data_IF_987394240032
#
_entry.id   IF_987394240032
#
_cell.length_a   1.000
_cell.length_b   1.000
_cell.length_c   1.000
_cell.angle_alpha   90.00
_cell.angle_beta   90.00
_cell.angle_gamma   90.00
#
_symmetry.space_group_name_H-M   'P 1'
#
loop_
_entity.id
_entity.type
_entity.pdbx_description
1 polymer ?
#
# COMPACT_ATOMS: atom_id res chain seq x y z
N UNK A 1 39.09 -20.41 -21.29
CA UNK A 1 38.45 -19.36 -20.75
C UNK A 1 37.06 -19.12 -20.96
N UNK A 2 35.89 -19.14 -20.09
CA UNK A 2 34.58 -18.88 -20.66
C UNK A 2 33.90 -17.74 -19.43
N UNK A 3 32.55 -17.79 -20.64
CA UNK A 3 31.52 -16.15 -19.99
C UNK A 3 30.66 -16.96 -19.79
N UNK A 4 29.63 -16.26 -19.41
CA UNK A 4 28.02 -16.63 -18.82
C UNK A 4 27.46 -15.31 -18.38
N UNK A 5 26.56 -15.43 -19.21
CA UNK A 5 25.40 -14.29 -19.35
C UNK A 5 24.17 -14.24 -18.38
N UNK A 6 23.43 -13.36 -17.69
CA UNK A 6 21.90 -13.52 -17.28
C UNK A 6 20.69 -12.86 -18.29
N UNK A 7 19.62 -13.06 -18.07
CA UNK A 7 18.72 -12.72 -19.26
C UNK A 7 18.55 -11.33 -18.52
N UNK A 8 18.12 -10.31 -19.55
CA UNK A 8 17.28 -9.07 -19.18
C UNK A 8 16.26 -9.45 -18.53
N UNK A 9 15.90 -8.74 -17.67
CA UNK A 9 14.49 -8.79 -17.20
C UNK A 9 13.02 -7.99 -17.76
N UNK A 10 12.15 -8.76 -18.56
CA UNK A 10 11.02 -8.25 -19.42
C UNK A 10 9.41 -8.36 -18.56
N UNK A 11 8.56 -8.12 -18.47
CA UNK A 11 7.73 -8.13 -17.86
C UNK A 11 6.63 -8.64 -19.62
N UNK A 12 5.43 -9.84 -19.16
CA UNK A 12 4.79 -10.62 -20.12
C UNK A 12 4.76 -9.77 -20.99
N UNK A 13 4.23 -8.25 -20.25
CA UNK A 13 3.45 -7.40 -21.17
C UNK A 13 4.21 -6.11 -22.20
N UNK A 14 5.47 -6.78 -22.13
CA UNK A 14 6.60 -6.31 -22.65
C UNK A 14 6.75 -4.85 -22.04
N UNK A 15 6.45 -4.55 -21.10
CA UNK A 15 7.46 -3.09 -20.03
C UNK A 15 7.97 -3.50 -19.95
N UNK A 16 9.18 -2.59 -19.35
CA UNK A 16 10.83 -2.65 -18.79
C UNK A 16 10.60 -2.99 -16.93
N UNK A 17 11.08 -4.23 -16.44
CA UNK A 17 11.39 -4.40 -15.03
C UNK A 17 12.05 -3.18 -14.63
N UNK A 18 11.51 -2.86 -13.53
CA UNK A 18 12.01 -1.92 -12.00
C UNK A 18 11.93 -0.56 -12.42
N UNK A 19 10.19 -0.14 -13.50
CA UNK A 19 9.93 0.65 -13.64
C UNK A 19 8.45 1.06 -12.31
N UNK A 20 8.69 1.84 -11.39
CA UNK A 20 7.68 1.97 -10.63
C UNK A 20 6.38 2.98 -11.60
N UNK A 21 5.27 2.79 -11.62
CA UNK A 21 3.99 3.49 -12.40
C UNK A 21 3.86 4.77 -12.98
N UNK A 22 4.71 5.59 -12.07
CA UNK A 22 5.32 6.95 -12.20
C UNK A 22 6.25 7.50 -12.95
N UNK A 23 6.97 5.93 -13.84
CA UNK A 23 8.40 6.23 -14.87
C UNK A 23 9.36 6.77 -14.01
N UNK A 24 9.90 6.49 -12.63
CA UNK A 24 10.72 6.44 -12.24
C UNK A 24 11.97 4.90 -11.97
N UNK A 25 12.68 4.55 -11.73
CA UNK A 25 13.50 3.63 -10.95
C UNK A 25 13.02 3.42 -10.06
N UNK A 26 12.99 1.98 -9.46
CA UNK A 26 12.89 1.36 -8.24
C UNK A 26 14.45 1.43 -7.53
N UNK A 27 14.24 2.22 -6.51
CA UNK A 27 15.78 2.43 -5.55
C UNK A 27 15.54 0.92 -4.66
N UNK A 28 17.37 0.58 -4.19
CA UNK A 28 17.53 0.27 -3.06
C UNK A 28 17.44 0.40 -1.98
N UNK A 29 17.79 2.27 -2.04
CA UNK A 29 17.90 3.24 -0.54
C UNK A 29 16.24 3.46 -0.18
N UNK A 30 16.42 2.79 0.83
CA UNK A 30 15.19 3.40 1.57
C UNK A 30 14.28 4.88 1.43
N UNK A 31 15.55 5.84 1.36
CA UNK A 31 14.88 7.03 1.42
C UNK A 31 14.87 7.55 -0.05
N UNK A 32 14.89 6.69 -1.30
CA UNK A 32 14.69 7.33 -2.66
C UNK A 32 13.45 6.38 -3.06
N UNK A 33 13.16 5.37 -2.56
CA UNK A 33 12.51 4.09 -2.26
C UNK A 33 11.98 3.68 -1.44
N UNK A 34 11.10 3.86 -0.81
CA UNK A 34 10.51 3.72 0.91
C UNK A 34 10.24 1.48 0.62
N UNK A 35 10.49 1.33 1.69
CA UNK A 35 10.16 0.01 2.25
C UNK A 35 8.66 -0.36 1.90
N UNK A 36 8.09 0.44 2.07
CA UNK A 36 6.22 0.27 1.46
C UNK A 36 6.31 0.13 0.04
N UNK A 37 7.28 1.07 -0.50
CA UNK A 37 7.21 1.34 -1.97
C UNK A 37 7.11 0.07 -2.93
N UNK A 38 8.64 -0.41 -2.04
CA UNK A 38 9.16 -1.42 -2.41
C UNK A 38 8.43 -2.79 -2.80
N UNK A 39 7.84 -3.20 -1.22
CA UNK A 39 6.95 -3.93 -1.13
C UNK A 39 5.71 -4.23 -2.02
N UNK A 40 5.19 -3.00 -2.25
CA UNK A 40 4.22 -2.55 -3.17
C UNK A 40 4.09 -2.81 -4.78
N UNK A 41 5.53 -2.40 -4.69
CA UNK A 41 5.64 -2.40 -6.33
C UNK A 41 5.95 -4.39 -6.70
N UNK A 42 6.49 -5.30 -5.67
CA UNK A 42 5.96 -6.68 -6.22
C UNK A 42 5.44 -7.33 -5.06
N UNK A 43 4.38 -6.81 -4.99
CA UNK A 43 2.97 -7.11 -4.46
C UNK A 43 1.87 -7.46 -5.70
N UNK A 44 2.13 -6.19 -6.54
CA UNK A 44 1.32 -5.51 -7.65
C UNK A 44 2.11 -6.42 -9.18
N UNK A 45 3.04 -7.57 -8.77
CA UNK A 45 3.31 -8.25 -10.16
C UNK A 45 2.55 -9.17 -10.77
N UNK A 46 2.33 -9.20 -12.10
CA UNK A 46 1.18 -10.09 -12.67
C UNK A 46 1.32 -11.73 -12.10
N UNK A 47 0.09 -12.27 -12.38
CA UNK A 47 0.06 -13.92 -12.20
C UNK A 47 1.00 -14.41 -13.80
N UNK A 48 1.33 -13.71 -14.59
CA UNK A 48 2.04 -14.32 -15.39
C UNK A 48 3.46 -13.93 -15.31
N UNK A 49 4.26 -13.53 -14.39
CA UNK A 49 5.61 -13.03 -14.30
C UNK A 49 5.92 -13.46 -12.96
N UNK A 50 4.66 -13.75 -11.69
CA UNK A 50 5.56 -13.96 -10.61
C UNK A 50 6.07 -15.15 -10.08
N UNK A 51 5.99 -16.21 -11.02
CA UNK A 51 6.72 -17.47 -10.66
C UNK A 51 7.83 -17.58 -11.21
N UNK A 52 8.39 -16.65 -12.42
CA UNK A 52 9.40 -16.31 -13.34
C UNK A 52 10.33 -15.62 -12.03
N UNK A 53 9.23 -14.87 -11.48
CA UNK A 53 10.16 -13.45 -10.66
C UNK A 53 10.92 -14.42 -9.67
N UNK A 54 9.87 -15.37 -8.81
CA UNK A 54 10.41 -16.05 -7.71
C UNK A 54 11.51 -16.65 -7.96
N UNK A 55 11.55 -17.73 -9.49
CA UNK A 55 12.79 -18.39 -9.34
C UNK A 55 13.81 -17.80 -9.45
N UNK A 56 13.93 -16.63 -10.64
CA UNK A 56 14.85 -15.88 -10.78
C UNK A 56 15.67 -15.25 -9.09
N UNK A 57 14.75 -14.17 -8.11
CA UNK A 57 15.34 -13.48 -7.31
C UNK A 57 15.52 -14.01 -6.19
N UNK A 58 14.73 -15.35 -6.03
CA UNK A 58 14.79 -15.60 -4.80
C UNK A 58 14.98 -17.39 -4.93
N UNK A 59 15.72 -17.93 -3.22
CA UNK A 59 16.09 -19.10 -2.97
C UNK A 59 15.03 -20.25 -3.12
N UNK A 60 13.96 -20.23 -3.40
CA UNK A 60 12.95 -21.60 -3.22
C UNK A 60 13.34 -22.49 -3.73
N UNK A 61 13.05 -23.47 -3.16
CA UNK A 61 13.10 -24.96 -4.12
C UNK A 61 12.10 -24.97 -5.35
N UNK A 62 12.21 -25.77 -6.15
CA UNK A 62 11.18 -26.22 -7.14
C UNK A 62 9.64 -27.00 -6.89
N UNK A 63 10.34 -27.25 -5.72
CA UNK A 63 8.43 -27.95 -5.01
C UNK A 63 7.90 -26.89 -4.68
N UNK A 64 8.36 -25.95 -3.89
CA UNK A 64 8.18 -24.94 -3.28
C UNK A 64 7.22 -23.72 -4.62
N UNK A 65 8.18 -23.24 -5.81
CA UNK A 65 7.84 -22.92 -6.56
C UNK A 65 6.34 -23.09 -7.50
N UNK A 66 6.74 -24.61 -7.43
CA UNK A 66 5.23 -25.52 -7.56
C UNK A 66 3.89 -25.86 -7.15
N UNK A 67 4.18 -25.30 -5.64
CA UNK A 67 3.02 -24.89 -4.91
C UNK A 67 2.00 -23.25 -4.96
N UNK A 68 3.22 -22.57 -5.44
CA UNK A 68 3.19 -21.27 -5.44
C UNK A 68 2.44 -21.01 -6.97
N UNK A 69 3.20 -21.50 -7.88
CA UNK A 69 2.30 -21.94 -9.33
C UNK A 69 0.73 -22.38 -9.34
N UNK A 70 0.66 -23.31 -8.83
CA UNK A 70 -0.85 -24.11 -7.97
C UNK A 70 -1.49 -22.94 -7.26
N UNK A 71 -1.01 -22.29 -6.34
CA UNK A 71 -1.86 -21.19 -5.84
C UNK A 71 -1.92 -20.05 -6.57
N UNK A 72 -1.21 -19.71 -7.80
CA UNK A 72 -1.80 -18.76 -8.34
C UNK A 72 -2.86 -19.19 -9.39
N UNK A 73 -2.60 -20.31 -9.73
CA UNK A 73 -3.56 -20.95 -10.52
C UNK A 73 -4.85 -21.10 -10.11
N UNK A 74 -5.18 -21.65 -8.85
CA UNK A 74 -6.64 -22.46 -7.97
C UNK A 74 -7.02 -20.65 -7.58
N UNK A 75 -6.05 -20.31 -7.32
CA UNK A 75 -6.60 -18.98 -5.91
C UNK A 75 -6.01 -17.47 -6.07
N UNK A 76 -5.87 -17.19 -7.71
CA UNK A 76 -5.43 -16.03 -7.63
C UNK A 76 -5.34 -14.90 -7.13
N UNK A 77 -6.67 -14.60 -6.23
CA UNK A 77 -7.37 -13.37 -5.74
C UNK A 77 -6.40 -13.73 -4.36
N UNK A 78 -5.79 -14.73 -3.75
CA UNK A 78 -5.42 -14.55 -2.70
C UNK A 78 -3.56 -13.97 -2.67
N UNK A 79 -2.83 -14.09 -3.81
CA UNK A 79 -1.59 -13.35 -4.21
C UNK A 79 -0.83 -13.51 -3.64
N UNK A 80 -0.79 -14.95 -3.46
CA UNK A 80 -0.07 -15.80 -2.29
C UNK A 80 1.59 -15.82 -2.78
N UNK A 81 1.61 -16.32 -4.54
CA UNK A 81 3.25 -15.85 -4.98
C UNK A 81 3.37 -14.29 -4.97
N UNK A 82 2.62 -12.92 -5.08
CA UNK A 82 3.22 -11.85 -4.86
C UNK A 82 3.44 -11.41 -3.53
N UNK A 83 2.75 -11.99 -2.33
CA UNK A 83 2.82 -11.61 -1.32
C UNK A 83 3.89 -12.58 -0.76
N UNK A 84 4.55 -13.75 -1.40
CA UNK A 84 5.50 -14.33 -1.01
C UNK A 84 7.35 -13.71 -1.98
N UNK A 85 6.86 -13.01 -3.44
CA UNK A 85 7.86 -12.29 -3.69
C UNK A 85 8.30 -11.09 -2.74
N UNK A 86 7.41 -10.52 -2.36
CA UNK A 86 7.42 -8.88 -2.02
C UNK A 86 8.13 -9.48 -0.60
N UNK A 87 7.82 -10.22 0.14
CA UNK A 87 8.25 -10.33 1.28
C UNK A 87 9.73 -11.00 1.29
N UNK A 88 9.80 -11.85 0.32
CA UNK A 88 11.94 -12.43 0.10
C UNK A 88 12.69 -10.97 -0.69
N UNK A 89 11.89 -10.33 -1.54
CA UNK A 89 12.91 -9.09 -1.63
C UNK A 89 12.85 -8.12 -1.09
N UNK A 90 11.77 -7.73 0.15
CA UNK A 90 11.72 -6.79 0.76
C UNK A 90 12.82 -7.07 2.32
N UNK A 91 12.96 -8.18 2.37
CA UNK A 91 14.12 -8.78 3.48
C UNK A 91 14.77 -8.82 2.91
N UNK A 92 15.17 -9.26 1.86
CA UNK A 92 16.65 -9.16 1.46
C UNK A 92 17.41 -7.70 1.46
N UNK A 93 16.79 -6.65 0.97
CA UNK A 93 17.25 -5.66 0.91
C UNK A 93 16.87 -4.59 2.35
N UNK A 94 15.96 -4.65 2.65
CA UNK A 94 15.89 -3.69 4.14
C UNK A 94 15.40 -4.48 5.38
N UNK A 95 15.56 -5.89 5.06
CA UNK A 95 15.56 -6.84 6.98
C UNK A 95 14.11 -7.04 6.75
N UNK A 96 14.53 -8.49 7.61
CA UNK A 96 13.11 -8.67 8.40
C UNK A 96 12.41 -7.54 9.39
N UNK A 97 12.95 -7.18 9.90
CA UNK A 97 12.17 -6.23 10.92
C UNK A 97 11.15 -5.26 9.79
N UNK A 98 11.50 -4.44 8.82
CA UNK A 98 11.27 -3.84 7.30
C UNK A 98 9.92 -4.64 6.81
N UNK A 99 10.06 -5.33 6.21
CA UNK A 99 8.95 -6.83 5.67
C UNK A 99 7.76 -6.31 7.01
N UNK A 100 8.08 -7.09 7.93
CA UNK A 100 7.29 -7.16 9.37
C UNK A 100 6.24 -6.35 9.38
N UNK A 101 6.51 -5.10 9.27
CA UNK A 101 6.50 -3.12 9.46
C UNK A 101 5.43 -3.08 7.90
N UNK A 102 5.94 -3.63 7.09
CA UNK A 102 5.06 -3.22 5.48
C UNK A 102 3.87 -4.22 5.36
N UNK A 103 4.32 -5.43 5.67
CA UNK A 103 3.27 -6.33 5.79
C UNK A 103 2.07 -6.07 6.68
N UNK A 104 1.99 -5.54 7.58
CA UNK A 104 1.11 -5.04 8.72
C UNK A 104 0.57 -4.04 8.17
N UNK A 105 1.28 -2.72 8.02
CA UNK A 105 1.02 -1.39 7.44
C UNK A 105 0.28 -1.98 6.24
N UNK A 106 0.55 -2.82 4.96
CA UNK A 106 -0.35 -3.49 4.28
C UNK A 106 -1.32 -4.05 4.05
N UNK A 107 -1.75 -3.99 5.38
CA UNK A 107 -3.06 -4.96 5.71
C UNK A 107 -3.73 -4.10 6.79
N UNK A 108 -2.98 -3.01 7.21
CA UNK A 108 -4.09 -2.03 8.01
C UNK A 108 -4.60 -1.34 7.45
N UNK A 109 -3.84 -0.58 6.24
CA UNK A 109 -4.57 0.21 5.62
C UNK A 109 -5.69 -0.05 4.94
N UNK A 110 -5.89 -1.45 4.96
CA UNK A 110 -7.18 -1.61 4.36
C UNK A 110 -7.98 -2.79 5.03
N UNK A 111 -7.99 -2.05 6.90
CA UNK A 111 -8.67 -2.80 7.62
C UNK A 111 -8.88 -4.36 7.91
N UNK A 112 -7.33 -4.91 7.76
CA UNK A 112 -7.35 -6.17 8.40
C UNK A 112 -6.54 -6.62 9.30
N UNK A 113 -5.96 -5.29 9.87
CA UNK A 113 -4.97 -5.08 10.97
C UNK A 113 -5.57 -3.67 11.91
N UNK A 114 -5.06 -3.70 12.80
CA UNK A 114 -4.84 -2.33 13.31
C UNK A 114 -3.63 -1.35 13.38
N UNK A 115 -4.68 -0.07 13.07
CA UNK A 115 -3.54 1.21 12.18
C UNK A 115 -2.52 1.13 13.47
N UNK A 116 -3.29 1.30 14.92
CA UNK A 116 -2.44 1.85 16.29
C UNK A 116 -1.28 1.27 16.68
N UNK A 117 -1.17 0.22 15.72
CA UNK A 117 0.41 -1.14 15.98
C UNK A 117 1.37 -0.07 15.23
N UNK A 118 1.43 0.61 14.10
CA UNK A 118 2.14 1.04 13.12
C UNK A 118 2.89 1.94 14.06
N UNK A 119 4.31 2.24 13.73
CA UNK A 119 5.35 3.25 14.46
C UNK A 119 4.83 4.50 12.82
N UNK A 120 5.28 5.95 13.48
CA UNK A 120 4.70 6.66 12.87
C UNK A 120 5.76 7.01 11.12
N UNK A 121 6.75 6.36 10.69
CA UNK A 121 7.64 6.44 9.81
C UNK A 121 6.90 5.32 8.75
N UNK A 122 6.31 4.33 8.74
CA UNK A 122 5.76 3.52 8.24
C UNK A 122 4.83 3.60 7.82
N UNK A 123 3.67 4.43 8.87
CA UNK A 123 2.18 4.88 8.16
C UNK A 123 2.29 6.24 7.27
N UNK A 124 3.08 7.18 7.78
CA UNK A 124 3.73 8.30 6.81
C UNK A 124 4.07 7.52 5.24
N UNK A 125 4.77 6.89 5.42
CA UNK A 125 5.73 5.92 4.15
C UNK A 125 4.63 5.52 3.11
N UNK A 126 3.71 4.55 4.28
CA UNK A 126 2.38 4.03 3.36
C UNK A 126 1.58 5.03 2.66
N UNK A 127 1.05 5.97 3.45
CA UNK A 127 0.23 7.02 3.22
C UNK A 127 0.77 8.03 1.75
N UNK A 128 2.08 8.20 1.97
CA UNK A 128 2.40 8.73 0.59
C UNK A 128 2.57 8.56 -0.69
N UNK A 129 2.44 6.82 -0.71
CA UNK A 129 1.84 5.98 -1.68
C UNK A 129 0.22 6.32 -2.19
N UNK A 130 -0.17 6.88 -1.30
CA UNK A 130 -1.70 7.37 -1.87
C UNK A 130 -2.11 9.07 -1.60
N UNK A 131 -3.12 9.47 -2.42
CA UNK A 131 -3.53 10.85 -1.72
C UNK A 131 -2.98 11.17 -0.70
N UNK A 132 -2.53 12.39 -0.44
CA UNK A 132 -2.39 12.84 1.18
C UNK A 132 -2.96 14.25 0.77
N UNK A 133 -3.95 14.46 1.58
CA UNK A 133 -4.31 16.25 2.10
C UNK A 133 -3.79 16.64 3.22
N UNK A 134 -3.51 17.92 3.23
CA UNK A 134 -2.79 18.43 4.41
C UNK A 134 -4.21 19.34 4.87
N UNK A 135 -3.92 19.13 6.05
CA UNK A 135 -5.12 20.07 7.44
C UNK A 135 -4.69 20.84 8.33
N UNK A 136 -5.10 22.12 7.29
CA UNK A 136 -3.58 23.26 8.16
C UNK A 136 -5.15 24.22 9.20
N UNK A 137 -4.14 24.45 9.94
CA UNK A 137 -5.06 25.33 11.03
C UNK A 137 -6.11 25.93 11.04
N UNK A 138 -7.58 26.03 11.11
CA UNK A 138 -8.36 26.58 10.55
C UNK A 138 -9.26 26.23 9.18
N UNK A 139 -8.71 25.42 8.79
CA UNK A 139 -9.25 25.08 7.37
C UNK A 139 -10.40 23.96 8.03
N UNK A 140 -11.49 23.98 6.89
CA UNK A 140 -12.50 22.83 7.05
C UNK A 140 -12.15 21.26 7.22
N UNK A 141 -12.17 21.07 8.44
CA UNK A 141 -12.35 19.35 9.15
C UNK A 141 -13.33 18.30 9.25
N UNK A 142 -14.28 18.98 8.69
CA UNK A 142 -15.35 17.68 8.43
C UNK A 142 -15.27 16.62 7.34
N UNK A 143 -15.71 15.86 7.98
CA UNK A 143 -15.32 14.04 6.98
C UNK A 143 -15.87 14.49 5.50
N UNK A 144 -16.66 15.53 5.51
CA UNK A 144 -17.31 15.54 3.62
C UNK A 144 -16.20 16.32 3.16
N UNK A 145 -15.81 17.33 3.77
CA UNK A 145 -14.47 18.43 3.32
C UNK A 145 -13.25 17.41 3.14
N UNK A 146 -12.66 16.54 4.22
CA UNK A 146 -11.92 15.78 4.31
C UNK A 146 -11.81 14.77 2.56
N UNK A 147 -13.02 13.81 2.73
CA UNK A 147 -12.92 13.32 1.38
C UNK A 147 -13.11 13.91 0.25
N UNK A 148 -13.33 15.04 -0.10
CA UNK A 148 -13.18 16.07 -0.85
C UNK A 148 -11.91 16.62 -1.07
N UNK A 149 -11.20 16.59 -0.29
CA UNK A 149 -9.61 17.32 -0.44
C UNK A 149 -8.85 16.17 -0.58
N UNK A 150 -8.98 15.19 0.02
CA UNK A 150 -7.94 13.85 -0.23
C UNK A 150 -8.44 13.26 -1.96
N UNK A 151 -9.54 13.51 -2.43
CA UNK A 151 -9.92 13.21 -3.81
C UNK A 151 -11.17 11.82 -3.94
N UNK A 152 -11.10 11.61 -2.28
CA UNK A 152 -12.04 9.85 -2.87
C UNK A 152 -13.21 10.75 -2.62
N UNK A 153 -13.86 11.93 -2.73
CA UNK A 153 -15.42 11.85 -3.47
C UNK A 153 -14.51 13.51 -4.07
N UNK A 154 -15.70 13.08 -5.68
CA UNK A 154 -15.54 14.94 -6.14
C UNK A 154 -16.08 15.52 -5.87
N UNK A 155 -17.30 15.57 -4.96
CA UNK A 155 -18.51 16.50 -4.61
C UNK A 155 -18.25 16.41 -3.25
N UNK A 156 -19.22 17.46 -2.23
CA UNK A 156 -19.82 17.39 -1.10
C UNK A 156 -21.02 16.22 -1.12
N UNK A 157 -22.10 16.88 -1.87
CA UNK A 157 -22.70 15.59 -2.55
C UNK A 157 -22.66 14.21 -2.25
N UNK A 158 -21.73 14.09 -3.15
CA UNK A 158 -21.14 12.88 -3.29
C UNK A 158 -20.66 12.37 -2.21
N UNK A 159 -19.83 12.53 -1.64
CA UNK A 159 -19.27 12.60 -0.31
C UNK A 159 -20.36 11.91 0.94
N UNK A 160 -21.17 12.99 0.97
CA UNK A 160 -22.67 12.40 2.04
C UNK A 160 -22.94 11.59 1.52
N UNK A 161 -23.57 11.43 0.35
CA UNK A 161 -24.00 9.89 -0.38
C UNK A 161 -23.30 8.68 0.23
N UNK A 162 -22.02 8.47 -0.03
CA UNK A 162 -21.50 7.29 0.27
C UNK A 162 -21.17 7.21 2.01
N UNK A 163 -21.16 8.49 2.44
CA UNK A 163 -21.02 8.03 4.33
C UNK A 163 -22.71 7.51 4.59
N UNK A 164 -23.89 7.83 3.81
CA UNK A 164 -25.11 7.61 4.17
C UNK A 164 -24.91 5.88 3.68
N UNK A 165 -24.35 5.89 2.61
CA UNK A 165 -24.16 4.37 2.02
C UNK A 165 -23.43 3.36 2.98
N UNK A 166 -22.52 4.10 4.00
CA UNK A 166 -21.64 2.87 5.10
C UNK A 166 -20.32 3.20 4.53
N UNK A 167 -20.40 3.58 3.08
CA UNK A 167 -18.95 3.74 2.31
C UNK A 167 -17.89 4.19 3.12
N UNK A 168 -17.48 4.99 4.03
CA UNK A 168 -16.79 5.52 4.44
C UNK A 168 -16.05 5.42 5.83
N UNK A 169 -15.19 5.00 5.92
CA UNK A 169 -14.45 4.88 7.66
C UNK A 169 -13.08 5.93 7.48
N UNK A 170 -12.70 6.24 8.72
CA UNK A 170 -11.40 6.77 9.60
C UNK A 170 -10.71 5.84 10.62
N UNK A 171 -9.58 5.44 10.35
CA UNK A 171 -8.52 4.93 11.30
C UNK A 171 -9.62 3.31 11.13
N UNK A 172 -10.01 2.65 10.23
CA UNK A 172 -10.68 1.63 9.95
C UNK A 172 -12.14 1.36 10.61
N UNK A 173 -12.81 2.86 11.39
CA UNK A 173 -14.03 2.82 12.27
C UNK A 173 -14.96 3.50 11.25
N UNK A 174 -16.14 3.01 10.93
CA UNK A 174 -16.78 3.08 9.98
C UNK A 174 -17.48 4.53 10.65
N UNK A 175 -17.71 5.75 9.36
CA UNK A 175 -18.25 7.06 9.86
C UNK A 175 -19.96 6.94 9.87
N UNK A 176 -20.51 7.17 10.76
CA UNK A 176 -22.11 7.07 10.86
C UNK A 176 -22.96 8.34 10.52
N UNK A 177 -22.51 9.28 10.60
CA UNK A 177 -22.96 10.80 10.35
C UNK A 177 -21.82 11.95 9.32
N UNK A 178 -22.54 12.29 8.19
CA UNK A 178 -22.13 13.42 7.71
C UNK A 178 -21.20 14.68 8.19
N UNK A 179 -21.73 14.76 9.50
CA UNK A 179 -21.13 15.90 10.76
C UNK A 179 -20.34 15.43 11.20
N UNK A 180 -19.73 14.17 11.39
CA UNK A 180 -18.79 14.05 11.77
C UNK A 180 -17.18 14.61 11.64
N UNK A 181 -16.38 15.00 12.51
CA UNK A 181 -15.10 16.27 12.88
C UNK A 181 -14.27 15.19 13.60
N UNK A 182 -13.01 15.61 13.09
CA UNK A 182 -11.96 14.55 13.62
C UNK A 182 -11.54 15.37 15.35
N UNK A 183 -11.48 14.67 16.24
CA UNK A 183 -10.76 15.20 17.89
C UNK A 183 -9.62 14.80 17.77
N UNK A 184 -8.93 15.29 18.59
CA UNK A 184 -7.25 15.32 19.01
C UNK A 184 -6.77 13.90 19.13
N UNK A 185 -7.41 12.99 19.86
CA UNK A 185 -7.25 11.63 20.03
C UNK A 185 -7.67 10.55 18.78
N UNK A 186 -8.49 10.88 17.62
CA UNK A 186 -8.73 10.16 16.22
C UNK A 186 -7.49 10.50 15.32
N UNK A 187 -6.37 11.44 15.49
CA UNK A 187 -5.17 11.47 14.84
C UNK A 187 -4.23 10.33 14.97
N UNK A 188 -3.82 9.31 14.38
CA UNK A 188 -2.46 8.48 14.71
C UNK A 188 -1.48 9.32 14.86
N UNK A 189 -0.69 9.41 15.97
CA UNK A 189 0.70 10.22 16.13
C UNK A 189 0.37 11.24 16.18
N UNK A 190 -0.54 11.83 16.34
CA UNK A 190 -1.12 13.32 16.60
C UNK A 190 -1.44 14.17 15.38
N UNK A 191 -1.29 12.88 14.33
CA UNK A 191 -0.59 13.75 12.93
C UNK A 191 -1.65 13.21 11.61
N UNK A 192 -1.57 11.47 11.64
CA UNK A 192 -2.45 11.01 10.48
C UNK A 192 -3.95 11.08 10.81
N UNK A 193 -4.68 11.13 9.70
CA UNK A 193 -5.83 10.20 9.72
C UNK A 193 -5.83 9.66 8.49
N UNK A 194 -6.46 7.93 8.65
CA UNK A 194 -6.50 6.96 7.21
C UNK A 194 -7.94 7.07 7.00
N UNK A 195 -8.23 8.12 5.70
CA UNK A 195 -9.36 7.80 4.95
C UNK A 195 -9.68 6.28 3.90
N UNK A 196 -10.84 6.15 4.16
CA UNK A 196 -11.15 4.64 3.34
C UNK A 196 -12.40 5.31 2.41
N UNK A 197 -12.78 4.89 1.06
CA UNK A 197 -13.62 4.71 0.74
C UNK A 197 -14.17 3.04 0.16
N UNK A 198 -15.01 2.27 0.76
CA UNK A 198 -15.39 1.12 0.28
C UNK A 198 -14.07 0.34 0.48
N UNK A 199 -13.42 -1.09 -0.35
CA UNK A 199 -12.41 -1.95 0.19
C UNK A 199 -11.34 -1.72 -0.47
N UNK A 200 -11.04 -0.58 -1.42
CA UNK A 200 -10.03 -0.47 -1.93
C UNK A 200 -9.21 1.20 -2.50
N UNK A 201 -9.80 2.04 -2.03
CA UNK A 201 -9.87 3.50 -2.05
C UNK A 201 -9.72 3.81 -0.40
N UNK A 202 -8.23 4.23 -0.27
CA UNK A 202 -7.57 4.67 0.95
C UNK A 202 -6.57 5.98 0.39
N UNK A 203 -6.84 7.08 1.34
CA UNK A 203 -6.22 8.18 1.29
C UNK A 203 -5.72 8.81 2.89
N UNK A 204 -4.74 9.26 2.86
CA UNK A 204 -4.28 9.82 3.98
C UNK A 204 -4.97 11.76 3.92
N UNK A 205 -5.40 12.08 5.63
CA UNK A 205 -5.42 13.59 6.27
C UNK A 205 -3.33 14.11 6.94
N UNK A 206 -3.29 14.65 6.65
CA UNK A 206 -1.58 14.85 7.28
C UNK A 206 -2.11 15.99 8.27
N UNK A 207 -2.21 16.55 9.63
CA UNK A 207 -2.40 17.43 9.97
C UNK A 207 -1.01 18.31 10.59
N UNK A 208 -0.94 19.82 9.82
CA UNK A 208 0.25 20.24 9.43
C UNK A 208 -0.16 21.49 10.65
N UNK A 209 0.96 21.90 11.15
CA UNK A 209 0.74 23.06 12.24
C UNK A 209 0.68 23.40 13.42
N UNK A 210 0.08 22.18 14.03
CA UNK A 210 0.03 22.05 15.51
C UNK A 210 0.87 22.31 16.87
#
# INVERSE_FOLDING_TARGET
MHALTVPLVTAADGTKFGKSTGGGSLWLDPQLTSPYAWYQYFVNTSDADVIRYLRWFTFLSAEELAELEQATAERPQQRAAQRRLAAELTSLVHGEAATAAVEHASRALFGHAELSRLDEPTLAAALRETTVAELKPGSPDGIVDLLVATGLADSRKAARRTINEGGVSVNNIRVETDEWTPQGMDFLHGRWLVLRRGKRNVAGVERVGS
#
